data_IF_361590103176
#
_entry.id   IF_361590103176
#
_cell.length_a   1.000
_cell.length_b   1.000
_cell.length_c   1.000
_cell.angle_alpha   90.00
_cell.angle_beta   90.00
_cell.angle_gamma   90.00
#
_symmetry.space_group_name_H-M   'P 1'
#
loop_
_entity.id
_entity.type
_entity.pdbx_description
1 polymer ?
#
# COMPACT_ATOMS: atom_id res chain seq x y z
N UNK A 1 -6.50 0.37 21.02
CA UNK A 1 -6.81 1.73 21.11
C UNK A 1 -5.51 2.32 20.35
N UNK A 2 -6.07 3.33 19.35
CA UNK A 2 -5.17 3.69 18.30
C UNK A 2 -3.45 4.44 18.72
N UNK A 3 -2.65 3.89 18.52
CA UNK A 3 -1.18 5.37 19.48
C UNK A 3 -1.35 6.14 19.04
N UNK A 4 -1.36 7.03 19.61
CA UNK A 4 -1.15 8.57 19.39
C UNK A 4 -0.35 8.65 17.74
N UNK A 5 0.30 7.70 17.51
CA UNK A 5 0.85 7.90 15.75
C UNK A 5 -0.06 7.77 14.71
N UNK A 6 -1.04 7.47 15.20
CA UNK A 6 -1.94 7.26 14.39
C UNK A 6 -3.61 8.53 13.97
N UNK A 7 -2.87 9.35 14.70
CA UNK A 7 -3.79 10.78 14.47
C UNK A 7 -3.72 11.39 13.39
N UNK A 8 -2.18 11.66 12.56
CA UNK A 8 -1.80 12.30 12.13
C UNK A 8 -1.40 12.17 10.61
N UNK A 9 -1.24 10.66 10.41
CA UNK A 9 -1.00 10.29 9.39
C UNK A 9 -2.10 10.47 8.25
N UNK A 10 -1.22 11.16 6.59
CA UNK A 10 -2.19 11.63 5.91
C UNK A 10 -2.41 9.64 5.28
N UNK A 11 -4.03 9.61 5.02
CA UNK A 11 -4.17 8.56 3.54
C UNK A 11 -3.34 8.54 2.58
N UNK A 12 -3.12 7.37 2.45
CA UNK A 12 -1.98 7.27 1.34
C UNK A 12 -3.21 7.39 -0.77
N UNK A 13 -2.90 7.87 -1.42
CA UNK A 13 -4.05 7.65 -2.51
C UNK A 13 -2.99 6.91 -3.67
N UNK A 14 -3.96 5.81 -4.67
CA UNK A 14 -3.32 5.28 -5.86
C UNK A 14 -2.97 6.11 -6.79
N UNK A 15 -1.85 6.08 -7.38
CA UNK A 15 -1.20 6.82 -8.62
C UNK A 15 -0.23 7.99 -8.69
N UNK A 16 0.20 9.15 -8.89
CA UNK A 16 1.00 9.84 -9.03
C UNK A 16 0.38 11.12 -7.93
N UNK A 17 0.56 12.07 -7.27
CA UNK A 17 0.40 12.97 -6.34
C UNK A 17 0.22 14.31 -7.30
N UNK A 18 -1.18 15.10 -7.18
CA UNK A 18 -1.82 15.81 -7.55
C UNK A 18 -0.64 17.32 -7.08
N UNK A 19 0.19 17.42 -7.43
CA UNK A 19 1.43 18.62 -6.88
C UNK A 19 1.55 19.37 -8.12
N UNK A 20 1.58 20.64 -7.55
CA UNK A 20 1.90 21.58 -8.33
C UNK A 20 3.03 22.22 -9.25
N UNK A 21 3.37 21.77 -10.90
CA UNK A 21 4.70 21.60 -11.19
C UNK A 21 5.49 22.94 -10.69
N UNK A 22 5.01 23.77 -10.72
CA UNK A 22 6.27 25.16 -9.89
C UNK A 22 6.21 24.71 -8.58
N UNK A 23 5.43 23.92 -7.99
CA UNK A 23 5.93 24.01 -6.08
C UNK A 23 7.27 23.53 -5.64
N UNK A 24 7.71 24.36 -4.84
CA UNK A 24 9.13 24.36 -4.94
C UNK A 24 9.88 23.03 -3.76
N UNK A 25 10.42 22.23 -3.91
CA UNK A 25 10.86 21.25 -2.83
C UNK A 25 12.51 21.45 -2.33
N UNK A 26 12.00 21.76 -1.00
CA UNK A 26 13.62 22.36 -0.14
C UNK A 26 14.72 20.80 -0.70
N UNK A 27 15.96 21.49 -1.02
CA UNK A 27 17.10 20.37 -1.22
C UNK A 27 17.92 20.33 -0.01
N UNK A 28 18.40 19.09 0.29
CA UNK A 28 19.34 18.56 1.23
C UNK A 28 20.56 19.40 0.32
N UNK A 29 21.70 19.23 1.53
CA UNK A 29 23.02 19.06 1.39
C UNK A 29 23.70 18.67 2.39
N UNK A 30 24.31 17.12 1.45
CA UNK A 30 24.85 16.39 2.04
C UNK A 30 26.06 16.28 1.65
N UNK A 31 26.71 16.35 2.88
CA UNK A 31 28.75 16.22 3.03
C UNK A 31 28.64 15.01 2.47
N UNK A 32 29.73 14.53 1.77
CA UNK A 32 30.38 13.09 1.86
C UNK A 32 31.00 12.90 3.04
N UNK A 33 31.15 11.31 3.77
CA UNK A 33 31.61 11.16 4.39
C UNK A 33 33.29 10.12 4.37
N UNK A 34 34.46 10.60 4.29
CA UNK A 34 35.66 10.29 4.25
C UNK A 34 35.54 9.02 4.83
N UNK A 35 34.33 8.36 6.37
CA UNK A 35 35.47 7.20 7.31
C UNK A 35 34.13 6.38 7.70
N UNK A 36 33.77 6.07 5.61
CA UNK A 36 32.69 4.80 6.21
C UNK A 36 33.73 3.69 4.49
N UNK A 37 34.70 2.84 5.82
CA UNK A 37 35.61 2.05 5.67
C UNK A 37 35.25 0.69 4.67
N UNK A 38 33.89 -0.16 5.05
CA UNK A 38 33.44 -1.34 4.25
C UNK A 38 32.45 -1.39 3.80
N UNK A 39 31.87 -2.02 3.35
CA UNK A 39 30.19 -2.61 3.04
C UNK A 39 29.49 -2.88 4.06
N UNK A 40 29.91 -3.62 5.44
CA UNK A 40 29.39 -3.96 6.36
C UNK A 40 29.40 -2.52 6.91
N UNK A 41 29.74 -1.46 7.29
CA UNK A 41 29.65 -0.65 7.99
C UNK A 41 28.80 0.42 7.54
N UNK A 42 28.65 0.25 6.06
CA UNK A 42 27.12 0.67 5.68
C UNK A 42 26.17 0.50 5.76
N UNK A 43 25.93 -0.53 5.98
CA UNK A 43 24.45 -1.81 6.39
C UNK A 43 23.97 -1.61 7.67
N UNK A 44 25.01 -1.54 8.39
CA UNK A 44 25.16 -1.50 10.23
C UNK A 44 24.78 0.27 10.45
N UNK A 45 25.18 0.98 9.53
CA UNK A 45 24.13 2.58 9.68
C UNK A 45 23.08 2.69 9.19
N UNK A 46 23.06 2.34 7.74
CA UNK A 46 21.60 2.21 7.53
C UNK A 46 20.80 1.70 8.22
N UNK A 47 20.80 0.37 8.66
CA UNK A 47 20.10 -0.20 9.51
C UNK A 47 19.53 0.64 10.90
N UNK A 48 20.79 1.23 11.83
CA UNK A 48 20.81 1.55 13.00
C UNK A 48 20.01 3.17 13.06
N UNK A 49 20.25 3.59 11.64
CA UNK A 49 19.63 5.06 11.08
C UNK A 49 17.90 4.66 10.84
N UNK A 50 17.78 3.47 10.53
CA UNK A 50 15.71 3.48 9.94
C UNK A 50 15.60 2.44 11.19
N UNK A 51 16.23 1.82 12.30
CA UNK A 51 15.58 0.37 13.17
C UNK A 51 14.40 0.89 13.46
N UNK A 52 14.43 1.81 14.14
CA UNK A 52 13.29 2.80 15.42
C UNK A 52 12.29 3.28 14.22
N UNK A 53 12.53 3.25 12.92
CA UNK A 53 11.71 4.11 12.03
C UNK A 53 11.87 5.85 11.87
N UNK A 54 11.51 6.31 10.88
CA UNK A 54 11.55 7.90 11.03
C UNK A 54 10.40 8.46 10.55
N UNK A 55 9.80 9.48 11.09
CA UNK A 55 8.58 10.17 10.73
C UNK A 55 8.83 10.88 9.19
N UNK A 56 8.40 10.28 8.23
CA UNK A 56 8.34 11.65 6.61
C UNK A 56 7.23 12.71 7.62
N UNK A 57 8.00 14.16 7.07
CA UNK A 57 7.19 15.23 7.19
C UNK A 57 6.16 15.26 6.40
N UNK A 58 6.50 14.76 5.15
CA UNK A 58 5.19 15.18 3.90
C UNK A 58 3.92 14.28 4.58
N UNK A 59 3.93 12.82 4.52
CA UNK A 59 2.89 11.78 5.05
C UNK A 59 2.39 11.13 6.45
N UNK A 60 3.32 11.85 7.63
CA UNK A 60 3.21 11.34 8.88
C UNK A 60 3.73 9.75 9.28
N UNK A 61 4.00 9.40 7.33
CA UNK A 61 4.48 7.96 8.05
C UNK A 61 5.83 7.51 8.20
N UNK A 62 5.84 6.31 9.59
CA UNK A 62 6.94 6.03 10.58
C UNK A 62 7.73 5.01 9.25
N UNK A 63 8.34 5.52 8.43
CA UNK A 63 9.67 4.83 7.73
C UNK A 63 10.61 4.12 8.45
N UNK A 64 10.52 2.72 8.42
CA UNK A 64 11.39 1.92 8.65
C UNK A 64 12.36 1.16 7.97
N UNK A 65 13.65 0.63 8.63
CA UNK A 65 13.98 -0.25 7.37
C UNK A 65 14.86 -1.39 7.70
N UNK A 66 14.92 -2.53 7.59
CA UNK A 66 15.48 -3.75 8.29
C UNK A 66 17.19 -3.74 8.19
N UNK A 67 18.23 -4.33 8.18
CA UNK A 67 19.02 -4.85 8.35
C UNK A 67 19.20 -5.36 6.74
N UNK A 68 18.31 -6.16 6.43
CA UNK A 68 18.07 -7.09 5.45
C UNK A 68 17.57 -6.24 4.53
N UNK A 69 16.64 -5.35 4.20
CA UNK A 69 16.30 -4.26 3.20
C UNK A 69 17.27 -3.41 2.92
N UNK A 70 18.61 -3.19 4.01
CA UNK A 70 19.43 -2.19 3.88
C UNK A 70 20.74 -3.14 3.19
N UNK A 71 20.79 -4.33 3.26
CA UNK A 71 21.71 -5.01 2.25
C UNK A 71 21.05 -5.26 1.12
N UNK A 72 19.88 -5.29 0.59
CA UNK A 72 19.59 -5.42 -0.89
C UNK A 72 19.55 -4.08 -1.20
N UNK A 73 19.34 -2.85 -0.66
CA UNK A 73 19.41 -2.08 -1.11
C UNK A 73 21.37 -1.71 -1.45
N UNK A 74 21.85 -2.42 -0.82
CA UNK A 74 23.72 -1.81 -0.75
C UNK A 74 23.89 -2.75 -2.08
N UNK A 75 23.70 -4.00 -2.61
CA UNK A 75 24.19 -4.75 -2.99
C UNK A 75 23.92 -4.24 -4.54
N UNK A 76 22.90 -3.16 -4.81
CA UNK A 76 22.61 -3.12 -5.99
C UNK A 76 24.06 -1.30 -6.66
N UNK A 77 24.54 -1.42 -5.77
CA UNK A 77 25.60 0.34 -5.38
C UNK A 77 26.72 0.15 -5.26
N UNK A 78 27.43 1.29 -6.24
CA UNK A 78 28.96 0.99 -6.08
C UNK A 78 28.63 1.85 -4.39
N UNK A 79 29.96 0.90 -4.04
CA UNK A 79 29.64 1.21 -2.07
C UNK A 79 31.26 2.33 -2.22
N UNK A 80 32.04 2.14 -3.13
CA UNK A 80 33.27 2.97 -2.91
C UNK A 80 32.21 4.40 -3.21
N UNK A 81 31.53 4.41 -4.18
CA UNK A 81 31.09 6.19 -4.42
C UNK A 81 30.72 6.88 -3.31
N UNK A 82 31.38 7.77 -2.95
CA UNK A 82 31.51 9.06 -1.65
C UNK A 82 29.80 9.44 -1.84
N UNK A 83 28.85 9.61 -2.87
CA UNK A 83 27.98 9.84 -3.17
C UNK A 83 26.75 8.87 -2.21
N UNK A 84 26.74 7.01 -2.50
CA UNK A 84 26.63 6.34 -1.64
C UNK A 84 26.76 6.33 -0.27
N UNK A 85 28.01 6.50 0.18
CA UNK A 85 28.41 6.73 1.21
C UNK A 85 27.37 7.77 2.15
N UNK A 86 27.92 9.28 1.55
CA UNK A 86 26.94 10.34 2.14
C UNK A 86 25.25 10.50 2.08
N UNK A 87 24.89 9.25 1.44
CA UNK A 87 22.81 8.90 1.47
C UNK A 87 22.91 8.02 2.37
N UNK A 88 23.62 7.22 2.59
CA UNK A 88 23.32 6.04 4.12
C UNK A 88 23.89 6.85 5.07
N UNK A 89 24.67 7.77 5.18
CA UNK A 89 24.71 8.26 6.51
C UNK A 89 23.37 9.22 6.88
N UNK A 90 23.40 10.05 5.90
CA UNK A 90 22.01 11.00 5.89
C UNK A 90 20.69 10.17 5.82
N UNK A 91 20.30 8.77 6.00
CA UNK A 91 19.40 8.46 5.71
C UNK A 91 18.01 8.46 6.74
N UNK A 92 18.25 9.26 7.91
CA UNK A 92 17.39 9.55 8.57
C UNK A 92 16.97 11.09 7.73
N UNK A 93 17.62 11.83 7.46
CA UNK A 93 16.54 13.26 6.91
C UNK A 93 16.32 12.84 5.56
N UNK A 94 16.73 11.83 4.67
CA UNK A 94 16.51 11.63 3.79
C UNK A 94 14.51 11.25 3.86
N UNK A 95 15.03 10.10 4.52
CA UNK A 95 13.72 9.57 4.67
C UNK A 95 12.58 10.57 5.12
N UNK A 96 13.05 11.47 6.35
CA UNK A 96 11.81 12.23 6.75
C UNK A 96 12.09 13.54 5.64
N UNK A 97 12.78 14.18 5.25
CA UNK A 97 12.33 15.11 4.47
C UNK A 97 12.10 14.84 2.89
N UNK A 98 11.65 13.38 2.31
CA UNK A 98 11.16 12.99 1.15
C UNK A 98 9.94 13.08 0.72
N UNK A 99 9.72 13.66 -0.34
CA UNK A 99 8.08 14.03 -0.95
C UNK A 99 7.20 12.76 -1.25
N UNK A 100 6.63 11.91 -0.89
CA UNK A 100 5.69 11.13 -1.06
C UNK A 100 4.98 11.52 -2.82
N UNK A 101 5.60 10.83 -4.35
CA UNK A 101 5.08 11.21 -5.06
C UNK A 101 4.14 10.34 -5.74
N UNK A 102 4.39 8.68 -5.77
CA UNK A 102 3.31 7.67 -6.20
C UNK A 102 3.29 6.60 -5.51
N UNK A 103 2.37 6.38 -5.38
CA UNK A 103 2.07 4.81 -4.62
C UNK A 103 1.49 3.79 -6.01
N UNK A 104 1.86 2.93 -5.74
CA UNK A 104 1.35 1.52 -7.06
C UNK A 104 0.91 0.34 -5.97
N UNK A 105 0.71 -0.37 -6.68
CA UNK A 105 0.79 -2.11 -6.21
C UNK A 105 1.76 -2.58 -6.18
N UNK A 106 2.35 -3.70 -6.12
CA UNK A 106 3.44 -4.42 -5.77
C UNK A 106 2.90 -5.70 -7.18
N UNK A 107 3.49 -5.11 -8.56
CA UNK A 107 2.93 -5.35 -10.01
C UNK A 107 3.53 -6.40 -10.19
N UNK A 108 5.10 -5.98 -10.03
CA UNK A 108 6.38 -7.32 -9.70
C UNK A 108 6.14 -8.68 -9.31
N UNK A 109 5.89 -8.56 -8.00
CA UNK A 109 5.94 -9.72 -6.71
C UNK A 109 4.64 -9.87 -6.86
N UNK A 110 3.38 -9.65 -6.74
CA UNK A 110 2.28 -9.48 -6.25
C UNK A 110 2.10 -10.00 -4.87
N UNK A 111 3.04 -9.84 -4.15
CA UNK A 111 2.76 -10.21 -3.01
C UNK A 111 1.35 -9.77 -1.76
N UNK A 112 0.71 -11.08 -1.86
CA UNK A 112 -0.74 -10.31 -0.68
C UNK A 112 -0.04 -9.83 0.40
N UNK A 113 0.75 -10.17 0.71
CA UNK A 113 0.88 -8.78 2.26
C UNK A 113 1.63 -7.39 1.72
N UNK A 114 1.47 -7.10 0.73
CA UNK A 114 1.82 -5.43 0.45
C UNK A 114 0.64 -5.24 -0.14
N UNK A 115 0.13 -4.35 0.54
CA UNK A 115 -1.22 -3.29 0.10
C UNK A 115 -0.76 -2.51 -0.67
N UNK A 116 0.24 -2.01 -0.31
CA UNK A 116 0.85 -1.09 -1.76
C UNK A 116 2.72 -0.31 -1.85
N UNK A 117 2.82 -0.17 -2.55
CA UNK A 117 4.15 0.35 -2.87
C UNK A 117 4.33 2.01 -2.96
N UNK A 118 4.51 2.49 -2.14
CA UNK A 118 4.96 4.06 -2.19
C UNK A 118 6.47 4.55 -2.55
N UNK A 119 6.74 5.26 -3.39
CA UNK A 119 7.73 5.75 -3.83
C UNK A 119 7.70 7.45 -3.27
N UNK A 120 8.69 7.95 -3.04
CA UNK A 120 9.36 8.89 -2.16
C UNK A 120 10.25 10.03 -3.06
N UNK A 121 10.85 10.59 -2.96
CA UNK A 121 11.45 11.07 -3.64
C UNK A 121 12.12 12.42 -3.01
N UNK A 122 13.81 12.69 -2.75
CA UNK A 122 14.09 14.09 -2.39
C UNK A 122 15.40 14.68 -3.16
N UNK A 123 15.42 15.94 -3.70
CA UNK A 123 16.18 16.66 -3.94
C UNK A 123 17.88 16.29 -3.06
N UNK A 124 18.90 15.98 -3.46
CA UNK A 124 19.86 16.34 -2.57
C UNK A 124 21.13 16.99 -3.65
N UNK A 125 22.08 17.62 -3.23
CA UNK A 125 23.17 18.12 -3.54
C UNK A 125 25.03 17.98 -2.54
N UNK A 126 25.41 16.96 -3.72
CA UNK A 126 26.52 16.02 -2.83
C UNK A 126 27.43 16.35 -3.82
N UNK A 127 28.76 16.65 -3.20
CA UNK A 127 29.93 16.86 -4.09
C UNK A 127 29.78 17.60 -5.30
N UNK A 128 28.56 18.76 -4.92
CA UNK A 128 28.56 19.87 -5.81
C UNK A 128 27.44 19.80 -6.82
N UNK A 129 26.80 18.57 -7.11
CA UNK A 129 26.21 18.06 -7.96
C UNK A 129 24.83 17.26 -7.05
N UNK A 130 23.81 17.83 -8.47
CA UNK A 130 22.25 17.66 -7.78
C UNK A 130 22.12 16.22 -7.73
N UNK A 131 21.10 15.40 -7.19
CA UNK A 131 20.79 14.10 -7.31
C UNK A 131 19.33 14.28 -7.35
N UNK A 132 18.37 13.53 -7.74
CA UNK A 132 17.24 12.71 -7.23
C UNK A 132 17.36 11.33 -6.14
N UNK A 133 16.95 11.69 -4.66
CA UNK A 133 17.32 9.98 -3.99
C UNK A 133 15.76 9.64 -4.34
N UNK A 134 15.95 8.68 -4.48
CA UNK A 134 14.16 8.03 -4.45
C UNK A 134 14.04 6.88 -3.13
N UNK A 135 13.01 6.83 -2.09
CA UNK A 135 12.94 5.53 -1.43
C UNK A 135 11.91 4.69 -2.15
N UNK A 136 11.95 3.32 -2.23
CA UNK A 136 10.85 2.66 -2.59
C UNK A 136 10.60 2.02 -1.38
N UNK A 137 8.69 2.26 -0.83
CA UNK A 137 8.70 1.92 0.62
C UNK A 137 7.39 0.66 0.09
N UNK A 138 7.42 -0.19 1.00
CA UNK A 138 6.27 -1.15 0.97
C UNK A 138 5.53 -1.11 2.29
N UNK A 139 4.35 -0.93 1.96
CA UNK A 139 3.72 -0.54 2.36
C UNK A 139 2.82 -2.28 3.07
N UNK A 140 2.97 -2.54 4.35
CA UNK A 140 2.32 -4.14 4.93
C UNK A 140 0.96 -3.96 5.82
N UNK A 141 -0.10 -4.91 5.28
CA UNK A 141 -0.96 -5.94 5.80
C UNK A 141 -0.81 -6.75 7.14
N UNK A 142 -0.01 -6.73 7.89
CA UNK A 142 -0.34 -8.07 8.92
C UNK A 142 -1.72 -8.19 9.27
N UNK A 143 -2.29 -9.45 9.35
CA UNK A 143 -3.70 -9.80 9.60
C UNK A 143 -4.15 -10.66 10.36
N UNK A 144 -2.93 -10.15 11.88
CA UNK A 144 -3.44 -10.78 13.07
C UNK A 144 -3.33 -9.83 13.91
N UNK A 145 -2.73 -8.19 13.54
CA UNK A 145 -2.78 -7.09 14.84
C UNK A 145 -3.57 -6.04 14.35
N UNK A 146 -4.27 -5.74 14.96
CA UNK A 146 -4.63 -4.32 15.11
C UNK A 146 -3.59 -3.28 15.11
N UNK A 147 -3.08 -2.63 13.90
CA UNK A 147 -2.41 -1.62 13.29
C UNK A 147 -0.59 -1.55 13.60
N UNK A 148 0.16 -2.37 13.14
CA UNK A 148 1.29 -2.04 12.70
C UNK A 148 1.07 -1.80 10.85
N UNK A 149 0.69 -0.76 10.69
CA UNK A 149 1.16 -0.13 9.06
C UNK A 149 3.16 0.12 9.73
N UNK A 150 3.73 -1.27 8.86
CA UNK A 150 4.90 -1.76 8.47
C UNK A 150 5.19 -0.36 7.26
N UNK A 151 5.93 0.35 7.14
CA UNK A 151 6.38 1.28 5.84
C UNK A 151 7.71 1.20 6.24
N UNK A 152 8.20 -0.19 5.93
CA UNK A 152 9.59 -0.43 5.49
C UNK A 152 9.99 -0.08 3.77
N UNK A 153 11.44 0.69 4.06
CA UNK A 153 12.14 1.14 3.00
C UNK A 153 12.73 -0.22 2.04
N UNK A 154 12.42 -0.43 0.94
CA UNK A 154 13.01 -1.96 0.57
C UNK A 154 14.11 -1.46 -0.23
N UNK A 155 14.16 -0.12 -0.87
CA UNK A 155 14.81 -0.39 -2.11
C UNK A 155 15.82 1.65 -2.21
N UNK A 156 16.55 2.22 -2.34
CA UNK A 156 16.77 3.32 -2.39
C UNK A 156 17.76 3.64 -4.08
N UNK A 157 16.98 4.54 -4.72
CA UNK A 157 17.71 5.07 -6.05
C UNK A 157 18.24 6.01 -5.94
N UNK A 158 19.57 5.87 -6.51
CA UNK A 158 20.01 7.79 -6.73
C UNK A 158 20.37 7.93 -8.17
N UNK A 159 19.70 9.31 -8.94
CA UNK A 159 19.68 9.49 -10.03
C UNK A 159 20.50 10.69 -10.23
N UNK A 160 21.41 10.77 -10.96
CA UNK A 160 21.80 12.13 -11.39
C UNK A 160 21.25 12.88 -11.53
N UNK A 161 21.14 14.45 -11.28
CA UNK A 161 20.17 15.00 -12.84
C UNK A 161 21.61 15.31 -13.84
N UNK A 162 20.95 14.56 -15.23
CA UNK A 162 22.17 15.54 -16.28
C UNK A 162 21.30 16.81 -16.48
N UNK A 163 21.66 17.66 -17.20
CA UNK A 163 21.37 18.84 -17.90
C UNK A 163 20.73 18.24 -18.81
N UNK A 164 19.24 17.89 -18.27
CA UNK A 164 18.34 17.59 -19.61
C UNK A 164 18.37 19.09 -20.68
N UNK A 165 18.56 18.35 -22.06
CA UNK A 165 18.44 19.03 -22.84
C UNK A 165 17.56 20.30 -22.51
N UNK A 166 18.51 21.44 -22.62
CA UNK A 166 18.29 22.94 -23.23
C UNK A 166 17.38 22.77 -24.69
N UNK A 167 16.38 22.63 -25.02
CA UNK A 167 15.70 23.16 -25.81
C UNK A 167 15.41 24.69 -25.91
N UNK A 168 16.42 25.41 -26.11
CA UNK A 168 15.96 26.68 -26.78
C UNK A 168 15.18 26.73 -27.74
N UNK A 169 14.63 27.36 -27.72
CA UNK A 169 13.53 27.60 -29.24
C UNK A 169 14.36 28.83 -30.03
N UNK A 170 14.46 28.01 -30.85
CA UNK A 170 15.42 29.31 -31.90
C UNK A 170 14.42 30.49 -31.94
N UNK A 171 15.45 31.67 -31.29
CA UNK A 171 14.54 33.30 -31.66
C UNK A 171 14.59 33.29 -32.90
N UNK A 172 13.48 34.04 -33.31
CA UNK A 172 12.87 34.42 -34.56
C UNK A 172 14.30 34.92 -35.30
N UNK A 173 13.97 35.02 -36.48
CA UNK A 173 14.44 35.26 -38.14
C UNK A 173 15.70 36.00 -38.23
N UNK A 174 16.21 34.65 -39.29
CA UNK A 174 17.09 35.47 -40.18
C UNK A 174 17.17 34.71 -41.31
N UNK A 175 16.86 35.63 -42.78
CA UNK A 175 17.18 35.24 -44.20
C UNK A 175 18.39 34.71 -44.38
N UNK A 176 18.26 33.98 -45.80
CA UNK A 176 19.60 33.86 -46.80
C UNK A 176 20.71 33.02 -46.21
N UNK A 177 21.08 32.13 -46.68
CA UNK A 177 22.28 31.43 -47.93
C UNK A 177 23.54 32.09 -47.29
N UNK A 178 24.13 30.89 -47.33
CA UNK A 178 25.58 31.08 -47.82
C UNK A 178 26.85 30.62 -46.27
N UNK A 179 27.32 30.02 -45.96
CA UNK A 179 29.32 29.54 -46.58
C UNK A 179 29.17 28.42 -45.61
N UNK A 180 29.84 27.17 -46.25
CA UNK A 180 30.22 26.41 -45.87
C UNK A 180 31.96 26.50 -45.13
N UNK A 181 32.12 26.50 -43.95
CA UNK A 181 33.86 26.14 -43.33
C UNK A 181 34.09 25.07 -41.66
N UNK A 182 33.89 23.92 -42.16
CA UNK A 182 35.30 23.28 -41.65
C UNK A 182 35.30 23.51 -39.81
N UNK A 183 35.23 21.87 -39.46
CA UNK A 183 36.14 21.24 -38.49
C UNK A 183 36.53 22.65 -37.11
N UNK A 184 35.61 21.83 -36.26
CA UNK A 184 36.12 22.16 -34.60
C UNK A 184 36.21 20.92 -34.07
N UNK A 185 37.12 20.00 -33.18
CA UNK A 185 37.17 18.79 -32.44
C UNK A 185 35.78 19.59 -31.39
N UNK A 186 35.07 18.78 -30.78
CA UNK A 186 34.57 19.42 -29.67
C UNK A 186 35.27 19.12 -28.39
N UNK A 187 35.81 20.65 -28.04
CA UNK A 187 37.05 21.02 -26.87
C UNK A 187 35.79 20.64 -25.57
N UNK A 188 35.94 19.51 -25.21
CA UNK A 188 35.36 19.38 -23.98
C UNK A 188 35.73 20.32 -23.00
N UNK A 189 34.79 21.66 -23.00
CA UNK A 189 35.17 22.44 -22.37
C UNK A 189 34.65 21.84 -20.84
N UNK A 190 35.35 21.60 -20.05
CA UNK A 190 35.44 21.29 -18.80
C UNK A 190 34.79 22.52 -17.84
N UNK A 191 33.01 22.53 -18.38
CA UNK A 191 31.99 23.14 -17.65
C UNK A 191 32.39 23.23 -16.07
N UNK A 192 32.91 23.92 -15.19
CA UNK A 192 32.88 24.26 -14.37
C UNK A 192 31.80 23.99 -13.31
N UNK A 193 32.08 23.42 -12.20
CA UNK A 193 30.71 23.26 -10.77
C UNK A 193 30.09 24.16 -10.81
N UNK A 194 28.86 24.83 -11.31
CA UNK A 194 28.39 25.89 -10.87
C UNK A 194 26.92 25.31 -10.42
N UNK A 195 26.57 24.55 -9.27
CA UNK A 195 25.73 24.29 -8.58
C UNK A 195 26.15 25.34 -7.18
N UNK A 196 25.49 26.83 -8.11
CA UNK A 196 25.22 27.91 -6.32
C UNK A 196 25.28 27.25 -5.20
N UNK A 197 25.84 27.52 -4.09
CA UNK A 197 25.74 26.88 -2.90
C UNK A 197 24.85 27.97 -1.98
N UNK A 198 24.14 28.58 -2.66
CA UNK A 198 22.79 29.00 -2.89
C UNK A 198 21.26 28.44 -3.52
N UNK A 199 21.18 27.39 -3.78
CA UNK A 199 20.20 26.49 -4.23
C UNK A 199 19.54 25.71 -3.04
N UNK A 200 18.66 26.91 -2.34
CA UNK A 200 17.97 26.01 -1.24
C UNK A 200 16.93 25.08 -1.52
N UNK A 201 16.18 25.52 -2.64
CA UNK A 201 14.77 24.87 -3.35
C UNK A 201 14.93 24.62 -5.00
N UNK A 202 14.24 23.60 -5.07
CA UNK A 202 13.97 23.40 -6.46
C UNK A 202 12.73 23.48 -7.16
N UNK A 203 12.11 23.53 -7.98
CA UNK A 203 10.33 23.60 -8.56
C UNK A 203 10.97 21.39 -9.11
N UNK A 204 9.32 21.47 -8.15
CA UNK A 204 9.24 20.16 -8.47
C UNK A 204 9.04 19.34 -10.21
N UNK A 205 8.64 20.13 -10.92
CA UNK A 205 9.17 19.44 -12.23
C UNK A 205 10.73 19.66 -12.41
N UNK A 206 11.42 20.00 -11.64
CA UNK A 206 13.08 19.82 -11.94
C UNK A 206 13.09 18.49 -11.22
N UNK A 207 12.21 18.23 -10.76
CA UNK A 207 12.58 16.97 -9.29
C UNK A 207 12.44 15.90 -9.89
N UNK A 208 11.06 15.57 -10.70
CA UNK A 208 10.92 14.82 -11.32
C UNK A 208 11.10 14.41 -12.88
N UNK A 209 12.12 15.68 -13.40
CA UNK A 209 12.37 15.19 -14.88
C UNK A 209 13.01 14.11 -15.13
N UNK A 210 12.96 12.94 -16.27
CA UNK A 210 12.70 11.67 -16.38
C UNK A 210 12.73 10.37 -15.39
N UNK A 211 11.31 11.11 -14.39
CA UNK A 211 10.71 10.27 -13.55
C UNK A 211 9.64 9.77 -14.71
N UNK A 212 10.00 8.48 -14.78
CA UNK A 212 8.59 6.86 -15.52
C UNK A 212 7.82 6.83 -14.21
N UNK A 213 6.52 6.94 -14.33
CA UNK A 213 5.83 6.48 -13.51
C UNK A 213 5.16 4.65 -13.38
N UNK A 214 4.55 4.27 -12.85
CA UNK A 214 4.54 2.91 -12.35
C UNK A 214 3.81 1.93 -14.30
N UNK A 215 2.96 3.15 -15.14
CA UNK A 215 1.98 3.02 -15.75
C UNK A 215 3.03 3.19 -17.14
N UNK A 216 4.23 3.88 -16.78
CA UNK A 216 5.27 4.19 -18.06
C UNK A 216 4.82 5.25 -18.53
N UNK A 217 4.23 6.27 -18.01
CA UNK A 217 3.94 7.75 -18.18
C UNK A 217 5.24 8.84 -17.64
N UNK A 218 5.38 9.90 -18.21
CA UNK A 218 5.62 10.69 -17.28
C UNK A 218 5.21 10.86 -16.41
N UNK A 219 5.90 11.89 -15.21
CA UNK A 219 4.79 12.31 -14.04
C UNK A 219 3.77 13.26 -14.30
N UNK A 220 4.29 14.39 -15.12
CA UNK A 220 3.53 15.33 -15.80
C UNK A 220 2.69 15.66 -16.83
N UNK A 221 2.96 14.13 -17.31
CA UNK A 221 1.97 13.88 -18.67
C UNK A 221 0.45 14.00 -18.39
N UNK A 222 -0.34 14.27 -18.91
CA UNK A 222 -2.08 14.49 -18.82
C UNK A 222 -1.79 12.83 -18.38
N UNK A 223 -2.81 12.74 -17.20
CA UNK A 223 -3.69 11.88 -16.70
C UNK A 223 -4.92 11.94 -17.53
N UNK A 224 -5.61 11.18 -18.26
CA UNK A 224 -6.86 11.40 -18.51
C UNK A 224 -7.80 11.49 -17.28
N UNK A 225 -8.78 12.31 -17.68
CA UNK A 225 -9.97 12.40 -16.45
C UNK A 225 -10.65 11.27 -16.55
N UNK A 226 -10.73 10.58 -16.76
CA UNK A 226 -11.18 9.42 -16.92
C UNK A 226 -10.63 7.99 -16.40
N UNK A 227 -9.17 8.28 -16.16
CA UNK A 227 -8.40 7.83 -15.09
C UNK A 227 -8.04 8.23 -13.90
N UNK A 228 -9.35 8.73 -13.25
CA UNK A 228 -9.31 9.47 -11.93
C UNK A 228 -10.80 9.47 -11.38
N UNK A 229 -10.98 8.59 -10.31
CA UNK A 229 -12.50 8.67 -9.60
C UNK A 229 -13.06 9.75 -9.09
N UNK A 230 -13.82 9.82 -9.11
CA UNK A 230 -15.12 11.05 -8.70
C UNK A 230 -13.92 11.55 -7.21
N UNK A 231 -13.47 10.47 -6.36
CA UNK A 231 -12.67 11.01 -4.97
C UNK A 231 -11.36 11.46 -5.41
N UNK A 232 -11.34 11.85 -6.68
CA UNK A 232 -9.86 12.33 -7.25
C UNK A 232 -8.56 11.17 -6.76
N UNK A 233 -9.16 9.98 -6.88
CA UNK A 233 -7.62 8.65 -6.70
C UNK A 233 -8.00 8.14 -8.33
N UNK A 234 -6.72 8.11 -8.73
CA UNK A 234 -5.97 7.57 -9.62
C UNK A 234 -7.00 6.17 -10.19
N UNK A 235 -7.80 5.78 -11.10
CA UNK A 235 -8.23 4.67 -11.72
C UNK A 235 -7.03 4.47 -12.95
N UNK A 236 -5.82 3.55 -12.95
CA UNK A 236 -5.37 3.40 -14.15
C UNK A 236 -5.86 1.76 -14.51
N UNK A 237 -5.82 1.61 -15.58
CA UNK A 237 -6.71 -0.07 -15.58
C UNK A 237 -5.26 -1.06 -15.04
N UNK A 238 -4.36 -0.68 -15.20
CA UNK A 238 -3.04 -0.84 -14.12
C UNK A 238 -3.54 -1.17 -12.79
N UNK A 239 -4.30 0.06 -11.54
CA UNK A 239 -4.71 -0.41 -10.62
C UNK A 239 -5.98 -0.85 -10.30
N UNK A 240 -7.45 -1.11 -12.22
CA UNK A 240 -8.04 -2.07 -11.56
C UNK A 240 -7.56 -3.14 -12.18
N UNK A 241 -6.68 -3.84 -12.73
CA UNK A 241 -6.05 -5.20 -13.30
C UNK A 241 -5.61 -5.64 -11.80
N UNK A 242 -4.82 -4.46 -10.97
CA UNK A 242 -4.36 -5.23 -9.77
C UNK A 242 -5.37 -5.17 -8.90
N UNK A 243 -6.82 -4.43 -8.39
CA UNK A 243 -7.89 -4.63 -7.37
C UNK A 243 -8.45 -5.79 -8.39
N UNK A 244 -8.85 -6.37 -8.64
CA UNK A 244 -9.39 -7.10 -9.94
C UNK A 244 -8.35 -8.49 -9.14
N UNK A 245 -7.19 -8.35 -9.62
CA UNK A 245 -6.53 -9.75 -9.00
C UNK A 245 -6.75 -10.38 -7.48
N UNK A 246 -6.42 -9.10 -6.97
CA UNK A 246 -6.17 -9.07 -5.41
C UNK A 246 -7.89 -9.92 -5.03
N UNK A 247 -8.57 -9.48 -5.55
CA UNK A 247 -9.83 -9.36 -5.09
C UNK A 247 -9.92 -11.09 -5.33
N UNK A 248 -9.50 -11.51 -6.54
CA UNK A 248 -9.60 -12.94 -7.26
C UNK A 248 -8.92 -14.34 -6.53
N UNK A 249 -7.68 -13.50 -6.03
CA UNK A 249 -7.30 -14.35 -5.09
C UNK A 249 -8.04 -14.86 -3.83
N UNK A 250 -8.25 -13.24 -3.46
CA UNK A 250 -9.24 -13.52 -1.99
C UNK A 250 -10.42 -14.16 -2.08
N UNK A 251 -10.86 -14.24 -3.42
CA UNK A 251 -12.49 -15.19 -3.91
C UNK A 251 -11.70 -16.38 -3.82
N UNK A 252 -10.90 -16.73 -4.62
CA UNK A 252 -10.53 -18.34 -4.82
C UNK A 252 -9.76 -18.76 -3.51
N UNK A 253 -9.43 -18.10 -2.90
CA UNK A 253 -8.87 -18.73 -1.10
C UNK A 253 -10.02 -18.68 -0.50
N UNK A 254 -10.86 -17.81 -0.18
CA UNK A 254 -12.20 -18.02 1.42
C UNK A 254 -13.34 -18.50 0.48
N UNK A 255 -13.38 -18.96 -0.76
CA UNK A 255 -14.41 -19.72 -1.62
C UNK A 255 -13.88 -20.81 -1.78
N UNK A 256 -12.79 -21.68 -1.69
CA UNK A 256 -12.13 -22.77 -2.41
C UNK A 256 -13.31 -23.95 -2.09
N UNK A 257 -13.84 -23.81 -0.77
CA UNK A 257 -14.87 -25.07 -0.25
C UNK A 257 -16.24 -24.98 -1.36
N UNK A 258 -16.12 -23.81 -2.07
CA UNK A 258 -17.67 -23.53 -2.40
C UNK A 258 -17.29 -24.45 -4.03
N UNK A 259 -16.14 -23.68 -4.56
CA UNK A 259 -15.34 -24.07 -5.77
C UNK A 259 -15.16 -25.59 -5.89
N UNK A 260 -15.22 -26.40 -5.20
CA UNK A 260 -14.84 -27.51 -4.90
C UNK A 260 -15.93 -28.72 -5.24
N UNK A 261 -17.19 -27.90 -4.11
CA UNK A 261 -18.92 -28.16 -4.00
C UNK A 261 -19.21 -28.16 -5.27
N UNK A 262 -18.88 -27.49 -5.62
CA UNK A 262 -19.70 -27.19 -7.26
C UNK A 262 -18.51 -27.50 -8.55
N UNK A 263 -17.66 -28.51 -8.28
CA UNK A 263 -17.44 -29.51 -9.06
C UNK A 263 -16.53 -28.39 -9.83
N UNK A 264 -16.05 -27.11 -9.60
CA UNK A 264 -15.05 -26.17 -10.45
C UNK A 264 -13.44 -26.27 -9.88
N UNK A 265 -12.82 -27.54 -10.34
CA UNK A 265 -11.50 -27.39 -9.87
C UNK A 265 -10.43 -26.02 -10.31
N UNK A 266 -9.58 -25.32 -9.78
CA UNK A 266 -8.66 -24.50 -10.06
C UNK A 266 -7.46 -24.60 -10.72
N UNK A 267 -8.23 -25.69 -11.85
CA UNK A 267 -7.32 -25.79 -13.51
C UNK A 267 -6.52 -24.38 -14.07
N UNK A 268 -5.97 -24.78 -14.55
CA UNK A 268 -5.17 -23.13 -15.48
C UNK A 268 -6.70 -22.59 -16.38
N UNK A 269 -6.91 -23.08 -17.31
CA UNK A 269 -8.11 -22.63 -17.60
C UNK A 269 -9.36 -22.65 -16.43
N UNK A 270 -9.85 -23.53 -15.80
CA UNK A 270 -10.47 -22.64 -15.06
C UNK A 270 -10.59 -21.32 -14.13
N UNK A 271 -9.21 -21.30 -14.06
CA UNK A 271 -8.64 -20.18 -12.82
C UNK A 271 -8.88 -18.97 -14.15
N UNK A 272 -8.40 -18.96 -15.45
CA UNK A 272 -8.69 -17.52 -16.31
C UNK A 272 -10.05 -17.67 -16.46
N UNK A 273 -10.61 -18.61 -16.73
CA UNK A 273 -12.35 -18.53 -17.13
C UNK A 273 -13.12 -17.64 -15.51
N UNK A 274 -12.84 -18.09 -14.89
CA UNK A 274 -13.22 -17.58 -13.90
C UNK A 274 -12.97 -15.92 -13.55
N UNK A 275 -11.40 -16.19 -13.73
CA UNK A 275 -10.87 -14.39 -13.86
C UNK A 275 -11.40 -13.61 -14.80
N UNK A 276 -11.68 -13.78 -15.64
CA UNK A 276 -12.48 -13.05 -16.98
C UNK A 276 -13.79 -12.29 -16.51
N UNK A 277 -14.63 -13.49 -15.99
CA UNK A 277 -15.82 -13.48 -15.40
C UNK A 277 -16.03 -12.76 -14.18
N UNK A 278 -14.62 -12.71 -13.27
CA UNK A 278 -15.16 -11.65 -12.37
C UNK A 278 -14.59 -10.40 -12.90
N UNK A 279 -13.63 -9.98 -13.79
CA UNK A 279 -13.33 -8.52 -14.07
C UNK A 279 -14.68 -8.32 -15.12
N UNK A 280 -15.19 -8.93 -15.74
CA UNK A 280 -16.98 -8.19 -16.05
C UNK A 280 -17.81 -7.76 -15.05
N UNK A 281 -17.70 -8.86 -14.00
CA UNK A 281 -18.46 -8.46 -12.84
C UNK A 281 -18.17 -7.69 -12.26
N UNK A 282 -17.06 -7.03 -12.20
CA UNK A 282 -16.57 -5.53 -11.28
C UNK A 282 -16.42 -4.41 -12.30
N UNK A 283 -16.02 -4.72 -13.20
CA UNK A 283 -16.03 -3.56 -14.90
C UNK A 283 -17.29 -2.60 -14.33
N UNK A 284 -18.52 -3.09 -14.03
CA UNK A 284 -20.17 -1.76 -13.44
C UNK A 284 -19.47 -1.16 -12.43
N UNK A 285 -18.54 -1.86 -11.45
CA UNK A 285 -18.20 -0.92 -10.71
C UNK A 285 -17.41 0.65 -10.81
N UNK A 286 -15.98 -0.06 -11.74
CA UNK A 286 -15.41 0.73 -12.23
C UNK A 286 -15.51 2.14 -13.25
N UNK A 287 -16.50 1.84 -14.40
CA UNK A 287 -17.25 2.34 -15.20
C UNK A 287 -18.54 3.12 -13.76
N UNK A 288 -18.75 2.80 -12.78
CA UNK A 288 -19.88 3.93 -12.18
C UNK A 288 -18.87 4.60 -10.97
N UNK A 289 -17.82 4.82 -11.20
CA UNK A 289 -16.51 5.23 -9.75
C UNK A 289 -16.87 4.94 -8.23
N UNK A 290 -17.35 3.85 -8.38
CA UNK A 290 -17.79 2.95 -6.97
C UNK A 290 -16.92 2.41 -6.63
N UNK A 291 -15.45 2.96 -6.61
CA UNK A 291 -14.20 2.83 -5.71
C UNK A 291 -14.28 1.25 -5.57
N UNK A 292 -13.76 0.37 -6.28
CA UNK A 292 -12.90 -0.85 -5.63
C UNK A 292 -12.25 -0.57 -5.51
N UNK A 293 -11.96 -1.38 -3.75
CA UNK A 293 -10.99 -1.34 -3.26
C UNK A 293 -10.02 -2.80 -3.08
N UNK A 294 -8.55 -3.04 -2.02
CA UNK A 294 -8.50 -4.51 -1.94
C UNK A 294 -9.38 -5.38 -0.47
N UNK A 295 -10.28 -4.66 -0.33
CA UNK A 295 -10.81 -5.19 0.71
C UNK A 295 -11.86 -5.59 0.75
N UNK A 296 -12.65 -6.45 1.83
CA UNK A 296 -13.96 -7.57 1.45
C UNK A 296 -15.21 -7.50 1.33
N UNK A 297 -15.50 -6.15 1.55
CA UNK A 297 -16.60 -5.25 1.28
C UNK A 297 -16.60 -5.08 -0.32
N UNK A 298 -15.55 -5.02 -1.23
CA UNK A 298 -15.11 -4.90 -2.83
C UNK A 298 -15.82 -6.18 -3.22
N UNK A 299 -15.22 -7.01 -2.37
CA UNK A 299 -15.09 -8.70 -3.30
C UNK A 299 -16.78 -9.07 -2.71
N UNK A 300 -17.09 -8.91 -1.98
CA UNK A 300 -18.93 -9.22 -1.51
C UNK A 300 -20.01 -8.11 -2.47
N UNK A 301 -19.24 -6.42 -2.79
CA UNK A 301 -20.32 -6.05 -4.47
C UNK A 301 -20.49 -6.60 -5.50
N UNK A 302 -18.98 -6.87 -5.85
CA UNK A 302 -18.56 -7.81 -6.97
C UNK A 302 -19.43 -9.08 -6.74
N UNK A 303 -19.56 -9.86 -5.94
CA UNK A 303 -20.16 -11.21 -5.83
C UNK A 303 -21.54 -10.95 -5.74
N UNK A 304 -22.34 -10.05 -5.36
CA UNK A 304 -23.39 -9.82 -5.14
C UNK A 304 -23.95 -8.56 -6.26
N UNK A 305 -23.50 -8.54 -7.51
CA UNK A 305 -23.88 -7.85 -8.23
C UNK A 305 -24.53 -8.81 -9.13
N UNK A 306 -25.44 -9.08 -8.81
CA UNK A 306 -26.51 -10.00 -9.63
C UNK A 306 -27.12 -9.33 -11.04
N UNK A 307 -27.07 -7.95 -11.13
CA UNK A 307 -27.28 -7.51 -12.75
C UNK A 307 -26.61 -7.99 -13.67
N UNK A 308 -25.18 -8.42 -13.18
CA UNK A 308 -23.93 -8.66 -14.89
C UNK A 308 -24.25 -10.52 -14.47
N UNK A 309 -24.77 -11.51 -13.83
CA UNK A 309 -24.76 -12.76 -13.92
C UNK A 309 -25.14 -12.96 -15.83
N UNK A 310 -26.50 -12.10 -16.32
CA UNK A 310 -26.42 -12.40 -17.66
C UNK A 310 -25.58 -12.18 -18.43
N UNK A 311 -24.26 -11.26 -18.29
CA UNK A 311 -23.31 -11.80 -18.84
C UNK A 311 -22.02 -12.51 -18.67
N UNK A 312 -22.37 -13.39 -17.33
CA UNK A 312 -21.32 -14.62 -17.02
C UNK A 312 -21.68 -15.99 -18.00
N UNK A 313 -20.62 -16.56 -18.01
CA UNK A 313 -20.45 -18.16 -18.04
C UNK A 313 -21.98 -18.73 -16.99
N UNK A 314 -22.56 -19.73 -17.82
CA UNK A 314 -23.57 -20.25 -16.45
C UNK A 314 -22.83 -21.07 -15.39
N UNK A 315 -21.75 -21.64 -15.70
CA UNK A 315 -20.96 -22.34 -14.54
C UNK A 315 -20.06 -21.66 -13.48
N UNK A 316 -19.67 -20.18 -13.99
CA UNK A 316 -19.48 -18.67 -13.19
C UNK A 316 -20.78 -18.67 -12.16
N UNK A 317 -21.93 -18.34 -13.02
CA UNK A 317 -23.11 -17.88 -12.37
C UNK A 317 -23.65 -18.85 -11.28
N UNK A 318 -23.56 -20.25 -11.45
CA UNK A 318 -23.65 -20.77 -10.21
C UNK A 318 -22.77 -20.97 -8.63
N UNK A 319 -21.51 -20.70 -9.37
CA UNK A 319 -20.47 -20.34 -8.59
C UNK A 319 -20.69 -18.94 -7.69
N UNK A 320 -20.90 -17.97 -8.12
CA UNK A 320 -21.76 -16.51 -7.75
C UNK A 320 -22.18 -16.57 -6.93
N UNK A 321 -23.52 -17.28 -7.41
CA UNK A 321 -24.70 -17.69 -6.52
C UNK A 321 -24.71 -18.45 -5.45
N UNK A 322 -23.93 -19.73 -5.33
CA UNK A 322 -23.61 -20.14 -4.33
C UNK A 322 -22.22 -19.60 -3.30
N UNK A 323 -21.51 -18.98 -3.49
CA UNK A 323 -20.62 -17.55 -3.16
C UNK A 323 -21.92 -16.85 -2.24
N UNK A 324 -22.60 -16.03 -3.02
CA UNK A 324 -23.59 -15.08 -2.45
C UNK A 324 -24.01 -15.46 -1.69
N UNK A 325 -25.08 -17.37 -1.78
CA UNK A 325 -25.43 -17.74 -0.39
C UNK A 325 -24.66 -17.55 0.88
N UNK A 326 -23.42 -18.24 0.49
CA UNK A 326 -22.41 -18.24 1.55
C UNK A 326 -21.88 -16.89 2.57
N UNK A 327 -21.88 -15.87 1.87
CA UNK A 327 -21.73 -14.19 1.91
C UNK A 327 -23.23 -13.97 3.11
N UNK A 328 -24.25 -14.01 2.29
CA UNK A 328 -25.76 -13.93 3.11
C UNK A 328 -26.02 -14.69 4.12
N UNK A 329 -25.40 -15.85 4.60
CA UNK A 329 -25.37 -17.14 5.51
C UNK A 329 -23.93 -16.53 6.36
N UNK A 330 -23.09 -16.27 6.33
CA UNK A 330 -21.90 -15.70 6.98
C UNK A 330 -22.25 -14.03 7.47
N UNK A 331 -22.81 -13.43 6.36
CA UNK A 331 -23.32 -11.83 6.68
C UNK A 331 -24.63 -11.81 7.27
N UNK A 332 -25.35 -12.67 7.85
CA UNK A 332 -26.41 -12.98 8.74
C UNK A 332 -25.27 -13.70 10.18
N UNK A 333 -24.39 -12.76 10.70
CA UNK A 333 -24.28 -13.01 12.41
C UNK A 333 -25.86 -13.34 13.02
N UNK A 334 -25.58 -14.23 13.74
CA UNK A 334 -26.53 -14.53 14.85
C UNK A 334 -25.79 -13.01 15.58
N UNK A 335 -26.94 -11.91 15.62
CA UNK A 335 -27.01 -10.88 16.44
C UNK A 335 -27.68 -11.28 17.51
N UNK A 336 -27.26 -11.11 18.78
CA UNK A 336 -27.87 -11.09 19.84
C UNK A 336 -28.38 -9.55 19.88
N UNK A 337 -29.97 -9.18 20.27
CA UNK A 337 -30.37 -7.92 20.85
C UNK A 337 -29.14 -7.23 21.79
N UNK A 338 -29.42 -6.13 22.16
CA UNK A 338 -28.73 -5.82 23.61
C UNK A 338 -29.47 -6.00 24.74
N UNK A 339 -30.22 -6.95 24.80
CA UNK A 339 -30.87 -7.38 25.80
C UNK A 339 -30.09 -8.76 26.05
N UNK A 340 -29.90 -9.81 25.02
CA UNK A 340 -29.43 -11.20 24.55
C UNK A 340 -27.56 -10.71 24.61
N UNK A 341 -27.23 -9.64 24.54
CA UNK A 341 -25.85 -9.69 25.07
C UNK A 341 -25.97 -9.29 26.69
N UNK A 342 -26.76 -8.82 27.37
CA UNK A 342 -26.70 -8.64 28.92
C UNK A 342 -26.87 -9.82 29.48
N UNK A 343 -27.82 -11.08 28.87
CA UNK A 343 -27.87 -11.99 29.58
C UNK A 343 -26.45 -12.84 29.02
N UNK A 344 -26.51 -13.33 27.77
CA UNK A 344 -24.86 -13.80 27.80
C UNK A 344 -24.04 -13.76 28.60
N UNK A 345 -23.33 -12.13 28.58
CA UNK A 345 -22.60 -11.30 29.24
C UNK A 345 -22.65 -11.57 31.01
N UNK A 346 -23.86 -12.21 31.35
CA UNK A 346 -24.29 -12.77 32.95
C UNK A 346 -23.70 -14.25 33.10
N UNK A 347 -24.27 -14.91 32.15
CA UNK A 347 -23.62 -16.26 31.68
C UNK A 347 -22.27 -16.88 31.14
N UNK A 348 -21.47 -15.79 30.30
CA UNK A 348 -20.02 -15.58 30.68
C UNK A 348 -19.54 -15.84 32.24
N UNK A 349 -20.21 -14.65 32.92
CA UNK A 349 -19.37 -14.50 34.07
C UNK A 349 -19.48 -15.38 35.15
N UNK A 350 -20.86 -16.29 35.06
CA UNK A 350 -21.00 -17.70 35.70
C UNK A 350 -20.43 -18.76 35.63
N UNK A 351 -19.71 -18.70 33.88
CA UNK A 351 -18.59 -19.65 34.06
C UNK A 351 -17.37 -19.66 34.53
N UNK A 352 -17.22 -18.62 35.39
CA UNK A 352 -15.74 -18.39 36.10
C UNK A 352 -15.76 -19.18 37.10
N UNK A 353 -17.00 -19.61 37.51
CA UNK A 353 -16.89 -20.93 38.58
C UNK A 353 -16.89 -22.57 38.46
N UNK A 354 -16.70 -22.63 36.93
CA UNK A 354 -16.78 -23.63 36.36
C UNK A 354 -15.30 -23.99 35.08
N UNK A 355 -14.81 -22.46 34.88
CA UNK A 355 -13.53 -22.55 34.17
C UNK A 355 -12.48 -21.76 35.00
N UNK A 356 -10.82 -22.05 35.37
CA UNK A 356 -10.00 -21.00 35.65
C UNK A 356 -10.29 -20.25 34.80
N UNK A 357 -10.12 -20.06 33.11
CA UNK A 357 -9.61 -19.09 32.33
C UNK A 357 -11.18 -19.04 31.26
N UNK A 358 -11.44 -17.61 30.52
CA UNK A 358 -12.53 -16.80 29.46
C UNK A 358 -11.85 -17.97 28.71
N UNK A 359 -10.74 -18.52 28.04
CA UNK A 359 -10.31 -19.25 27.33
C UNK A 359 -10.67 -21.20 27.10
N UNK A 360 -10.24 -21.42 28.46
CA UNK A 360 -10.77 -22.59 28.42
C UNK A 360 -12.44 -22.69 28.53
N UNK A 361 -13.33 -21.93 28.74
CA UNK A 361 -14.43 -21.35 28.37
C UNK A 361 -15.26 -21.18 26.73
N UNK A 362 -14.23 -21.11 25.92
CA UNK A 362 -14.42 -20.59 24.78
C UNK A 362 -15.20 -21.13 23.95
N UNK A 363 -15.56 -22.29 23.88
CA UNK A 363 -16.19 -23.45 22.90
C UNK A 363 -17.92 -23.15 23.50
N UNK A 364 -17.78 -23.39 24.84
CA UNK A 364 -19.15 -23.02 25.69
C UNK A 364 -19.42 -21.23 25.76
N UNK A 365 -18.66 -20.58 25.50
CA UNK A 365 -19.12 -19.58 25.31
C UNK A 365 -19.86 -19.01 23.52
N UNK A 366 -19.07 -20.20 23.07
CA UNK A 366 -19.78 -20.00 21.27
C UNK A 366 -20.78 -20.50 21.22
N UNK A 367 -21.32 -21.55 21.85
CA UNK A 367 -22.50 -22.63 21.96
C UNK A 367 -23.73 -21.67 22.70
N UNK A 368 -23.43 -21.26 23.87
CA UNK A 368 -24.27 -20.28 24.16
C UNK A 368 -24.91 -18.60 23.35
N UNK A 369 -23.34 -18.46 22.28
CA UNK A 369 -23.98 -17.37 21.64
C UNK A 369 -24.72 -17.91 20.49
N UNK A 370 -24.80 -18.93 20.23
CA UNK A 370 -25.97 -19.48 18.99
C UNK A 370 -26.70 -19.70 19.65
N UNK A 371 -27.05 -20.50 20.48
CA UNK A 371 -28.32 -21.02 20.62
C UNK A 371 -29.04 -19.65 21.37
N UNK A 372 -28.50 -18.55 21.78
CA UNK A 372 -29.55 -16.94 22.27
C UNK A 372 -29.76 -16.39 20.89
N UNK A 373 -28.88 -16.87 20.00
CA UNK A 373 -29.09 -16.17 19.10
C UNK A 373 -30.46 -16.65 18.07
N UNK A 374 -30.01 -18.30 18.17
CA UNK A 374 -31.24 -19.11 17.69
C UNK A 374 -32.53 -18.62 18.75
N UNK A 375 -32.71 -18.24 19.76
CA UNK A 375 -33.99 -18.43 20.77
C UNK A 375 -34.39 -17.09 20.15
N UNK A 376 -33.67 -15.86 19.91
CA UNK A 376 -34.47 -14.18 20.12
C UNK A 376 -35.19 -14.54 18.59
N UNK A 377 -34.04 -14.87 17.33
CA UNK A 377 -34.83 -15.63 15.95
C UNK A 377 -36.08 -16.10 16.04
N UNK A 378 -36.31 -17.10 17.14
CA UNK A 378 -37.46 -17.72 17.16
C UNK A 378 -38.76 -17.01 18.38
N UNK A 379 -38.62 -15.90 18.73
CA UNK A 379 -39.38 -15.20 19.08
C UNK A 379 -39.31 -16.12 20.94
N UNK A 380 -38.43 -16.91 21.09
CA UNK A 380 -38.49 -17.74 22.52
C UNK A 380 -37.85 -16.98 23.25
N UNK A 381 -38.05 -16.97 24.97
CA UNK A 381 -37.85 -16.11 25.85
C UNK A 381 -35.94 -16.99 26.08
N UNK A 382 -35.32 -16.20 26.51
CA UNK A 382 -33.98 -16.39 26.89
C UNK A 382 -33.24 -17.19 28.40
N UNK A 383 -32.49 -18.13 28.24
CA UNK A 383 -32.87 -18.84 29.64
C UNK A 383 -32.03 -18.17 30.65
N UNK A 384 -32.70 -18.33 31.63
CA UNK A 384 -31.91 -17.12 33.15
C UNK A 384 -30.87 -17.68 33.51
N UNK A 385 -29.96 -17.24 34.10
CA UNK A 385 -28.51 -17.69 35.19
C UNK A 385 -28.74 -18.36 35.60
N UNK A 386 -28.14 -19.37 36.00
CA UNK A 386 -28.39 -20.57 37.23
C UNK A 386 -28.07 -19.37 38.73
N UNK A 387 -28.63 -19.65 39.40
CA UNK A 387 -28.50 -18.90 41.09
C UNK A 387 -27.69 -19.54 41.40
N UNK A 388 -25.93 -19.16 41.71
CA UNK A 388 -25.36 -19.84 42.72
C UNK A 388 -26.01 -20.24 44.05
N UNK A 389 -25.80 -21.80 44.36
CA UNK A 389 -26.66 -22.43 44.90
C UNK A 389 -26.43 -21.56 46.43
N UNK A 390 -26.53 -21.21 47.55
CA UNK A 390 -26.10 -20.32 48.82
C UNK A 390 -25.27 -21.73 49.65
N UNK A 391 -24.54 -21.80 49.69
CA UNK A 391 -23.64 -22.34 50.37
C UNK A 391 -24.43 -22.54 51.88
N UNK A 392 -24.56 -23.66 52.73
CA UNK A 392 -25.42 -23.87 53.53
C UNK A 392 -24.21 -23.71 54.42
N UNK A 393 -24.12 -22.44 55.31
CA UNK A 393 -23.64 -22.55 56.87
C UNK A 393 -23.34 -23.60 57.55
N UNK A 394 -22.00 -23.84 58.40
CA UNK A 394 -22.35 -24.67 58.73
C UNK A 394 -22.91 -24.48 60.67
N UNK A 395 -23.91 -25.58 60.60
CA UNK A 395 -24.66 -25.30 62.35
C UNK A 395 -22.90 -25.50 63.11
N UNK A 396 -23.39 -24.67 64.00
CA UNK A 396 -22.97 -24.60 65.73
C UNK A 396 -22.48 -25.67 66.52
#
# INVERSE_FOLDING_TARGET
>A
MPSEFDKNEKPWFFGPQRINRTETVKVLFINPDSDVESKKDVIDRLSSNLKNGVINQDTGFLLQASRSDAKKTVFRKDLNSPIVKAIFKNAKEIASSSLHIESHCDLLHENEKVQAIHIFAVPAIIEGDLFRVELTVRDYVERDHERKMVHSIDGISIQRYEKAFVWEPPAQEVASKGTLQKTGQPTNERYGSIVNENIKSIPLYRLLSGYIRADGKKYFDNVSLEEFGLDGVYQSSVRQLYVNQFLFRKFANNFKEVLEKNKFPLSTRNRQLLFLNFEIAADDFWLNSQGLTTNLQSLEKIISNQAVYQKLSPNVVAIFEATRRQIVQNSLPFQLSEHGKKILKLHVEALSTKYPSIKDASEEVVRLYKKFSELEKSGKPLPEVPKAKKTKEPER
#
